data_IF_133579714756
#
_entry.id   IF_133579714756
#
_cell.length_a   1.000
_cell.length_b   1.000
_cell.length_c   1.000
_cell.angle_alpha   90.00
_cell.angle_beta   90.00
_cell.angle_gamma   90.00
#
_symmetry.space_group_name_H-M   'P 1'
#
loop_
_entity.id
_entity.type
_entity.pdbx_description
1 polymer ?
#
# COMPACT_ATOMS: atom_id res chain seq x y z
N UNK A 1 -32.10 12.64 17.04
CA UNK A 1 -31.40 11.44 16.73
C UNK A 1 -30.29 11.11 16.93
N UNK A 2 -30.41 9.78 17.99
CA UNK A 2 -29.11 9.09 18.73
C UNK A 2 -28.66 8.13 17.43
N UNK A 3 -27.25 8.75 17.13
CA UNK A 3 -26.37 7.75 16.25
C UNK A 3 -25.98 6.76 16.89
N UNK A 4 -26.21 5.37 15.99
CA UNK A 4 -26.19 4.22 16.42
C UNK A 4 -24.50 4.02 16.05
N UNK A 5 -23.78 3.13 17.18
CA UNK A 5 -22.53 2.83 17.06
C UNK A 5 -22.56 1.45 16.42
N UNK A 6 -21.62 1.46 15.16
CA UNK A 6 -21.41 1.00 14.62
C UNK A 6 -20.02 0.16 15.26
N UNK A 7 -20.97 -1.60 15.03
CA UNK A 7 -20.00 -2.51 16.12
C UNK A 7 -19.20 -2.86 14.64
N UNK A 8 -17.95 -2.71 14.86
CA UNK A 8 -16.56 -3.29 13.79
C UNK A 8 -16.29 -4.29 14.59
N UNK A 9 -16.95 -5.55 14.41
CA UNK A 9 -16.07 -7.05 14.28
C UNK A 9 -15.73 -7.32 13.02
N UNK A 10 -14.17 -6.71 12.87
CA UNK A 10 -13.42 -7.55 12.41
C UNK A 10 -13.44 -8.82 12.04
N UNK A 11 -13.08 -9.76 11.37
CA UNK A 11 -12.97 -10.98 11.01
C UNK A 11 -11.79 -11.59 11.67
N UNK A 12 -12.22 -12.61 12.88
CA UNK A 12 -11.02 -13.17 13.35
C UNK A 12 -9.88 -13.54 12.22
N UNK A 13 -10.35 -13.90 10.88
CA UNK A 13 -9.03 -14.29 10.28
C UNK A 13 -7.66 -13.18 9.77
N UNK A 14 -7.47 -11.89 10.41
CA UNK A 14 -6.21 -11.39 10.35
C UNK A 14 -5.30 -11.02 11.36
N UNK A 15 -5.60 -11.82 12.08
CA UNK A 15 -4.54 -11.66 13.45
C UNK A 15 -3.34 -12.66 12.84
N UNK A 16 -2.20 -12.40 13.50
CA UNK A 16 -1.13 -13.07 13.72
C UNK A 16 -1.28 -14.15 14.45
N UNK A 17 -0.88 -15.57 13.71
CA UNK A 17 -1.09 -17.07 14.62
C UNK A 17 -1.15 -17.43 16.16
N UNK A 18 0.17 -16.31 16.66
CA UNK A 18 0.51 -15.90 18.05
C UNK A 18 -0.36 -15.41 18.86
N UNK A 19 -1.06 -14.14 18.29
CA UNK A 19 -2.59 -13.92 18.55
C UNK A 19 -3.41 -14.53 18.79
N UNK A 20 -3.65 -15.52 17.96
CA UNK A 20 -4.86 -16.48 17.59
C UNK A 20 -5.14 -17.97 19.00
N UNK A 21 -3.19 -17.85 18.97
CA UNK A 21 -2.75 -18.65 20.35
C UNK A 21 -3.23 -18.27 21.41
N UNK A 22 -2.72 -17.14 21.99
CA UNK A 22 -3.03 -16.05 22.90
C UNK A 22 -4.28 -16.14 23.43
N UNK A 23 -5.49 -15.92 22.53
CA UNK A 23 -7.14 -15.57 23.14
C UNK A 23 -6.96 -16.96 23.42
N UNK A 24 -6.56 -18.20 22.55
CA UNK A 24 -7.68 -19.56 22.88
C UNK A 24 -7.14 -19.71 24.48
N UNK A 25 -5.45 -19.24 24.71
CA UNK A 25 -4.76 -19.73 26.31
C UNK A 25 -5.79 -19.28 26.96
N UNK A 26 -6.46 -17.56 26.88
CA UNK A 26 -6.89 -16.92 27.90
C UNK A 26 -8.06 -17.22 27.77
N UNK A 27 -8.84 -18.10 26.60
CA UNK A 27 -9.87 -18.59 26.94
C UNK A 27 -10.08 -19.64 28.19
N UNK A 28 -9.01 -20.61 28.10
CA UNK A 28 -9.05 -21.92 28.92
C UNK A 28 -8.80 -21.14 30.50
N UNK A 29 -8.76 -19.97 30.55
CA UNK A 29 -8.58 -19.99 31.71
C UNK A 29 -9.86 -19.56 32.65
N UNK A 30 -9.97 -19.87 34.09
CA UNK A 30 -10.78 -19.63 34.80
C UNK A 30 -11.86 -18.48 35.08
N UNK A 31 -12.81 -18.33 35.03
CA UNK A 31 -13.59 -17.20 34.89
C UNK A 31 -12.85 -16.04 35.42
N UNK A 32 -12.74 -15.65 36.47
CA UNK A 32 -11.80 -14.69 37.50
C UNK A 32 -10.99 -14.11 37.00
N UNK A 33 -10.02 -15.52 36.54
CA UNK A 33 -8.84 -14.70 35.31
C UNK A 33 -9.06 -14.40 34.32
N UNK A 34 -10.09 -14.89 33.71
CA UNK A 34 -10.07 -14.30 32.04
C UNK A 34 -10.57 -13.08 32.32
N UNK A 35 -11.57 -12.88 33.13
CA UNK A 35 -12.15 -11.44 33.16
C UNK A 35 -11.28 -10.50 33.51
N UNK A 36 -9.90 -10.50 34.09
CA UNK A 36 -9.20 -9.44 34.48
C UNK A 36 -8.21 -8.89 33.06
N UNK A 37 -8.13 -10.15 32.39
CA UNK A 37 -7.24 -10.19 31.34
C UNK A 37 -7.61 -9.69 30.06
N UNK A 38 -8.84 -10.18 29.82
CA UNK A 38 -9.95 -9.98 28.82
C UNK A 38 -9.79 -8.85 28.11
N UNK A 39 -9.96 -7.25 28.96
CA UNK A 39 -9.84 -5.83 28.06
C UNK A 39 -8.16 -5.84 27.75
N UNK A 40 -7.42 -6.29 28.50
CA UNK A 40 -6.16 -5.80 27.70
C UNK A 40 -6.01 -6.87 26.28
N UNK A 41 -6.42 -8.29 26.54
CA UNK A 41 -6.14 -8.98 25.38
C UNK A 41 -6.92 -7.90 24.47
N UNK A 42 -8.24 -7.71 24.41
CA UNK A 42 -8.90 -6.90 23.93
C UNK A 42 -8.19 -5.80 22.89
N UNK A 43 -7.63 -4.90 23.91
CA UNK A 43 -6.65 -3.77 23.52
C UNK A 43 -5.95 -3.81 22.85
N UNK A 44 -4.95 -5.19 23.00
CA UNK A 44 -3.67 -5.30 22.03
C UNK A 44 -4.27 -6.07 20.89
N UNK A 45 -5.21 -6.70 20.57
CA UNK A 45 -6.11 -7.62 19.82
C UNK A 45 -6.63 -6.30 18.78
N UNK A 46 -7.40 -5.22 19.06
CA UNK A 46 -6.98 -3.86 18.33
C UNK A 46 -6.41 -3.38 17.36
N UNK A 47 -5.21 -3.07 18.68
CA UNK A 47 -4.11 -2.02 18.32
C UNK A 47 -3.43 -2.38 17.06
N UNK A 48 -3.53 -4.44 17.34
CA UNK A 48 -2.52 -4.90 16.22
C UNK A 48 -3.16 -5.27 14.65
N UNK A 49 -4.60 -5.49 15.00
CA UNK A 49 -5.70 -5.21 13.66
C UNK A 49 -5.30 -3.99 13.04
N UNK A 50 -5.11 -2.57 13.74
CA UNK A 50 -5.15 -1.38 13.30
C UNK A 50 -3.60 -1.33 12.83
N UNK A 51 -2.86 -1.53 13.66
CA UNK A 51 -1.11 -1.61 12.92
C UNK A 51 -1.39 -2.34 11.33
N UNK A 52 -1.77 -3.56 11.18
CA UNK A 52 -1.64 -4.02 9.80
C UNK A 52 -2.62 -3.39 8.96
N UNK A 53 -3.79 -3.14 9.27
CA UNK A 53 -4.26 -1.85 8.41
C UNK A 53 -3.52 -1.21 7.90
N UNK A 54 -2.84 -0.40 8.46
CA UNK A 54 -2.02 0.78 8.13
C UNK A 54 -0.93 0.31 7.62
N UNK A 55 -0.34 -0.74 7.97
CA UNK A 55 0.87 -1.29 7.01
C UNK A 55 0.42 -1.16 5.59
N UNK A 56 -0.93 -2.40 5.64
CA UNK A 56 -1.46 -2.60 4.92
C UNK A 56 -1.65 -1.65 3.42
N UNK A 57 -2.45 -0.33 3.80
CA UNK A 57 -2.81 1.01 3.19
C UNK A 57 -1.43 1.52 2.27
N UNK A 58 -0.64 1.64 3.68
CA UNK A 58 0.88 2.08 3.42
C UNK A 58 1.63 1.25 2.11
N UNK A 59 1.80 0.06 2.25
CA UNK A 59 2.60 -1.05 0.86
C UNK A 59 1.49 -0.80 0.11
N UNK A 60 0.12 -0.51 -0.35
CA UNK A 60 -0.89 -0.40 -0.88
C UNK A 60 -0.29 0.85 -1.65
N UNK A 61 -0.19 2.09 -0.90
CA UNK A 61 -0.08 3.66 -1.59
C UNK A 61 1.87 3.66 -2.23
N UNK A 62 2.39 2.86 -1.32
CA UNK A 62 3.98 2.64 -2.30
C UNK A 62 3.78 1.69 -3.38
N UNK A 63 2.79 0.83 -3.69
CA UNK A 63 3.24 -0.31 -4.60
C UNK A 63 2.45 1.18 -5.93
N UNK A 64 1.30 1.48 -5.95
CA UNK A 64 0.74 2.47 -6.35
C UNK A 64 2.13 3.82 -7.24
N UNK A 65 2.71 4.25 -5.78
CA UNK A 65 3.81 5.37 -6.41
C UNK A 65 4.68 4.49 -7.18
N UNK A 66 5.04 2.77 -6.81
CA UNK A 66 6.03 2.91 -7.74
C UNK A 66 6.04 2.68 -9.14
N UNK A 67 4.41 2.63 -9.47
CA UNK A 67 3.66 2.28 -10.79
C UNK A 67 3.57 3.28 -11.75
N UNK A 68 3.44 4.34 -10.40
CA UNK A 68 3.47 5.76 -11.06
C UNK A 68 4.96 6.09 -11.51
N UNK A 69 5.59 5.94 -11.21
CA UNK A 69 7.38 6.05 -11.18
C UNK A 69 7.69 5.46 -12.86
N UNK A 70 7.48 4.04 -13.00
CA UNK A 70 7.25 3.03 -13.70
C UNK A 70 6.82 4.19 -15.28
N UNK A 71 5.29 4.39 -15.41
CA UNK A 71 4.85 5.50 -16.29
C UNK A 71 5.46 7.04 -16.36
N UNK A 72 6.20 7.41 -15.36
CA UNK A 72 7.12 8.80 -15.77
C UNK A 72 8.17 8.59 -16.24
N UNK A 73 8.92 7.23 -15.81
CA UNK A 73 10.16 6.78 -16.63
C UNK A 73 9.83 6.57 -18.43
N UNK A 74 8.72 5.77 -18.48
CA UNK A 74 8.50 5.49 -19.50
C UNK A 74 7.99 6.49 -20.89
N UNK A 75 6.81 7.60 -20.28
CA UNK A 75 6.93 8.74 -20.96
C UNK A 75 7.78 9.59 -20.94
N UNK A 76 9.48 9.59 -19.79
CA UNK A 76 10.69 10.51 -19.99
C UNK A 76 10.84 9.63 -21.58
N UNK A 77 11.16 8.50 -21.77
CA UNK A 77 12.29 7.76 -22.77
C UNK A 77 11.40 8.43 -23.58
N UNK A 78 9.91 7.69 -24.09
CA UNK A 78 9.21 8.57 -25.48
C UNK A 78 9.22 9.97 -25.75
N UNK A 79 9.15 10.60 -24.89
CA UNK A 79 9.67 12.04 -25.26
C UNK A 79 10.87 12.41 -25.56
N UNK A 80 11.93 11.49 -24.57
CA UNK A 80 13.77 11.91 -25.36
C UNK A 80 13.80 10.98 -26.42
N UNK A 81 13.03 9.45 -27.04
CA UNK A 81 13.24 9.44 -28.60
C UNK A 81 12.75 10.08 -29.46
N UNK A 82 11.26 10.88 -29.25
CA UNK A 82 10.80 11.64 -30.43
C UNK A 82 11.88 13.09 -30.49
N UNK A 83 11.87 13.36 -29.35
CA UNK A 83 12.96 14.81 -29.34
C UNK A 83 14.04 14.16 -30.56
N UNK A 84 14.81 13.16 -30.10
CA UNK A 84 16.14 13.05 -30.90
C UNK A 84 15.98 11.91 -32.47
N UNK A 85 14.59 11.78 -32.88
CA UNK A 85 13.89 11.50 -33.99
C UNK A 85 13.68 12.79 -34.93
N UNK A 86 13.36 14.21 -34.12
CA UNK A 86 13.06 15.22 -34.60
C UNK A 86 14.69 16.00 -34.61
N UNK A 87 15.57 16.21 -33.82
CA UNK A 87 16.91 16.57 -34.22
C UNK A 87 17.35 16.09 -35.10
N UNK A 88 17.62 14.27 -35.80
CA UNK A 88 17.91 13.73 -36.41
C UNK A 88 17.83 14.15 -37.68
N UNK A 89 16.49 14.52 -37.89
CA UNK A 89 15.62 14.65 -39.32
C UNK A 89 16.11 16.58 -39.45
N UNK A 90 16.36 17.39 -38.48
CA UNK A 90 16.45 18.68 -38.46
C UNK A 90 17.84 18.85 -39.29
N UNK A 91 19.09 17.92 -38.94
CA UNK A 91 20.39 17.82 -39.47
C UNK A 91 20.44 17.34 -40.21
N UNK A 92 19.48 15.99 -41.08
CA UNK A 92 19.15 15.47 -42.53
C UNK A 92 18.80 16.63 -43.42
N UNK A 93 17.76 17.87 -42.90
CA UNK A 93 17.65 18.26 -43.69
C UNK A 93 18.33 19.47 -44.26
N UNK A 94 19.15 20.05 -42.97
CA UNK A 94 19.64 21.13 -42.87
C UNK A 94 21.12 20.47 -44.09
N UNK A 95 21.22 19.09 -43.67
CA UNK A 95 22.73 18.83 -44.86
C UNK A 95 22.00 18.42 -46.29
N UNK A 96 21.01 18.24 -46.57
CA UNK A 96 20.60 18.06 -47.95
C UNK A 96 20.27 19.79 -48.56
N UNK A 97 20.31 20.45 -47.82
CA UNK A 97 19.95 21.93 -48.39
C UNK A 97 21.17 22.69 -48.65
N UNK A 98 22.35 22.65 -48.06
CA UNK A 98 23.48 22.42 -48.57
C UNK A 98 24.53 21.76 -49.64
N UNK A 99 23.68 20.63 -49.70
CA UNK A 99 24.03 20.02 -51.16
C UNK A 99 23.71 20.51 -52.49
N UNK A 100 22.84 21.76 -52.01
CA UNK A 100 22.12 22.40 -53.62
C UNK A 100 22.51 23.41 -53.90
N UNK A 101 23.27 24.31 -53.55
CA UNK A 101 24.27 24.83 -53.97
C UNK A 101 25.38 24.72 -54.53
#
# INVERSE_FOLDING_TARGET
MPVSKANNTAPVAELPADLTRLVEAVQGLPEEHAARIQPLLDQVVESTTRRRRILSLVQDALSQLRLDMKYLMFDLEATRRERDECQAKLRNWESDTDQGE
#
